data_IF_895639119065
#
_entry.id   IF_895639119065
#
_cell.length_a   1.000
_cell.length_b   1.000
_cell.length_c   1.000
_cell.angle_alpha   90.00
_cell.angle_beta   90.00
_cell.angle_gamma   90.00
#
_symmetry.space_group_name_H-M   'P 1'
#
loop_
_entity.id
_entity.type
_entity.pdbx_description
1 polymer ?
#
# COMPACT_ATOMS: atom_id res chain seq x y z
N UNK A 1 25.03 -7.45 15.81
CA UNK A 1 23.78 -8.23 15.94
C UNK A 1 23.15 -8.85 16.88
N UNK A 2 21.19 -8.20 16.52
CA UNK A 2 20.28 -8.51 16.94
C UNK A 2 19.58 -8.77 16.22
N UNK A 3 19.53 -9.52 15.03
CA UNK A 3 18.38 -9.81 13.71
C UNK A 3 18.03 -11.15 14.19
N UNK A 4 18.01 -12.05 14.83
CA UNK A 4 17.34 -13.55 15.49
C UNK A 4 16.74 -13.27 16.71
N UNK A 5 16.35 -12.60 17.41
CA UNK A 5 15.02 -12.81 18.58
C UNK A 5 14.24 -11.82 18.66
N UNK A 6 13.12 -12.29 17.73
CA UNK A 6 11.37 -11.51 18.42
C UNK A 6 10.26 -13.12 18.28
N UNK A 7 9.84 -13.80 19.04
CA UNK A 7 8.64 -14.33 18.77
C UNK A 7 7.52 -14.32 17.98
N UNK A 8 7.21 -14.76 17.06
CA UNK A 8 6.15 -15.32 16.28
C UNK A 8 4.84 -14.32 16.24
N UNK A 9 5.37 -13.14 16.78
CA UNK A 9 4.06 -11.75 15.94
C UNK A 9 3.77 -11.65 14.95
N UNK A 10 2.28 -12.00 14.36
CA UNK A 10 1.60 -11.78 13.43
C UNK A 10 2.05 -10.48 12.59
N UNK A 11 2.92 -10.18 11.80
CA UNK A 11 3.24 -8.59 10.94
C UNK A 11 1.43 -8.38 10.87
N UNK A 12 1.20 -7.08 11.12
CA UNK A 12 -0.21 -6.62 10.80
C UNK A 12 0.23 -5.56 9.55
N UNK A 13 -0.87 -5.52 8.74
CA UNK A 13 -1.37 -4.84 7.58
C UNK A 13 -1.88 -3.46 8.12
N UNK A 14 -1.71 -2.24 8.00
CA UNK A 14 -2.19 -1.18 8.83
C UNK A 14 -2.93 -0.29 7.12
N UNK A 15 -3.79 -0.19 7.02
CA UNK A 15 -4.48 0.34 5.55
C UNK A 15 -5.08 1.66 5.74
N UNK A 16 -4.42 2.01 4.87
CA UNK A 16 -4.55 3.80 4.70
C UNK A 16 -5.40 4.57 3.76
N UNK A 17 -6.22 5.03 3.61
CA UNK A 17 -7.18 5.61 2.22
C UNK A 17 -6.11 7.09 1.92
N UNK A 18 -6.13 7.59 0.66
CA UNK A 18 -5.71 8.54 0.38
C UNK A 18 -6.76 9.03 -0.67
N UNK A 19 -6.68 10.17 -0.37
CA UNK A 19 -7.61 11.22 -1.15
C UNK A 19 -7.04 12.48 -1.68
N UNK A 20 -7.32 12.59 -3.63
CA UNK A 20 -7.14 13.99 -3.88
C UNK A 20 -7.54 15.32 -3.06
N UNK A 21 -6.55 16.41 -3.98
CA UNK A 21 -8.02 17.82 -3.02
C UNK A 21 -9.12 17.95 -3.50
N UNK A 22 -10.10 18.55 -3.36
CA UNK A 22 -11.47 18.56 -3.74
C UNK A 22 -11.83 19.32 -5.18
N UNK A 23 -10.33 20.53 -5.15
CA UNK A 23 -10.61 21.67 -6.10
C UNK A 23 -9.48 21.60 -7.95
N UNK A 24 -9.02 20.14 -7.52
CA UNK A 24 -8.09 19.59 -8.42
C UNK A 24 -8.21 19.06 -9.70
N UNK A 25 -9.91 18.86 -9.46
CA UNK A 25 -10.62 17.35 -10.39
C UNK A 25 -11.63 17.87 -10.52
N UNK A 26 -12.59 17.07 -11.19
CA UNK A 26 -14.07 17.53 -11.79
C UNK A 26 -15.02 17.16 -10.93
N UNK A 27 -16.42 17.42 -10.50
CA UNK A 27 -17.20 17.07 -9.52
C UNK A 27 -17.68 15.97 -9.51
N UNK A 28 -17.45 15.01 -11.04
CA UNK A 28 -17.72 13.68 -10.98
C UNK A 28 -16.52 12.70 -10.60
N UNK A 29 -15.40 12.96 -10.78
CA UNK A 29 -14.02 12.39 -10.51
C UNK A 29 -13.65 12.58 -8.59
N UNK A 30 -14.34 13.52 -8.26
CA UNK A 30 -14.38 13.50 -6.95
C UNK A 30 -15.35 12.57 -6.18
N UNK A 31 -16.34 12.15 -7.01
CA UNK A 31 -17.48 11.59 -6.59
C UNK A 31 -17.09 10.24 -6.29
N UNK A 32 -16.15 9.83 -8.02
CA UNK A 32 -16.21 8.49 -8.07
C UNK A 32 -14.88 7.91 -7.18
N UNK A 33 -13.87 8.97 -6.62
CA UNK A 33 -12.69 8.39 -5.66
C UNK A 33 -13.56 8.22 -4.29
N UNK A 34 -14.15 9.26 -4.12
CA UNK A 34 -15.00 9.44 -2.83
C UNK A 34 -15.89 7.82 -2.38
N UNK A 35 -16.75 7.75 -3.28
CA UNK A 35 -17.57 6.36 -3.28
C UNK A 35 -16.61 4.99 -3.32
N UNK A 36 -15.48 5.06 -3.79
CA UNK A 36 -14.92 4.04 -4.64
C UNK A 36 -13.96 3.55 -2.74
N UNK A 37 -13.41 4.66 -2.84
CA UNK A 37 -12.59 4.90 -1.53
C UNK A 37 -13.24 4.62 -0.39
N UNK A 38 -14.58 5.26 -0.01
CA UNK A 38 -15.57 4.57 0.98
C UNK A 38 -15.80 3.05 1.37
N UNK A 39 -15.87 2.50 -0.18
CA UNK A 39 -16.25 0.62 -0.17
C UNK A 39 -14.96 0.07 -0.14
N UNK A 40 -13.89 0.59 -0.64
CA UNK A 40 -12.24 -0.11 -0.52
C UNK A 40 -12.19 0.07 1.00
N UNK A 41 -12.29 1.67 1.64
CA UNK A 41 -11.56 1.15 2.87
C UNK A 41 -12.07 0.72 3.97
N UNK A 42 -13.59 0.55 4.12
CA UNK A 42 -14.35 -0.61 5.22
C UNK A 42 -13.81 -1.77 4.66
N UNK A 43 -14.19 -2.24 3.52
CA UNK A 43 -13.46 -3.64 3.41
C UNK A 43 -12.09 -3.96 3.62
N UNK A 44 -11.34 -3.70 2.90
CA UNK A 44 -9.58 -3.36 3.36
C UNK A 44 -9.60 -3.38 4.80
N UNK A 45 -10.31 -2.68 5.68
CA UNK A 45 -10.12 -1.94 7.13
C UNK A 45 -10.58 -3.66 7.43
N UNK A 46 -11.77 -4.32 7.06
CA UNK A 46 -11.94 -4.97 7.96
C UNK A 46 -10.94 -6.58 7.58
N UNK A 47 -10.57 -6.63 6.77
CA UNK A 47 -10.14 -7.64 5.96
C UNK A 47 -8.88 -7.49 6.94
N UNK A 48 -8.22 -6.72 7.28
CA UNK A 48 -6.89 -6.58 7.87
C UNK A 48 -7.09 -6.20 9.55
N UNK A 49 -8.28 -6.64 9.78
CA UNK A 49 -9.11 -6.52 11.23
C UNK A 49 -8.81 -5.14 12.13
N UNK A 50 -8.49 -4.04 11.09
CA UNK A 50 -8.59 -2.86 11.55
C UNK A 50 -10.19 -2.17 11.69
N UNK A 51 -10.13 -1.87 13.19
CA UNK A 51 -11.49 -1.37 13.72
C UNK A 51 -11.62 0.49 13.73
N UNK A 52 -10.77 0.92 12.85
CA UNK A 52 -10.41 2.10 12.44
C UNK A 52 -10.00 2.48 11.03
N UNK A 53 -10.91 3.40 10.59
CA UNK A 53 -10.65 3.65 9.05
C UNK A 53 -9.45 4.71 9.20
N UNK A 54 -8.21 4.87 8.45
CA UNK A 54 -7.09 5.72 8.90
C UNK A 54 -7.48 6.51 6.82
N UNK A 55 -7.67 7.79 6.71
CA UNK A 55 -7.56 8.67 5.93
C UNK A 55 -6.84 10.17 5.65
N UNK A 56 -6.43 10.09 4.41
CA UNK A 56 -5.59 10.81 4.16
C UNK A 56 -6.30 12.21 3.36
N UNK A 57 -7.07 13.19 4.08
CA UNK A 57 -7.50 13.45 3.19
C UNK A 57 -7.63 15.12 3.21
N UNK A 58 -6.98 15.55 2.58
CA UNK A 58 -5.93 17.00 2.17
C UNK A 58 -6.78 18.52 2.35
N UNK A 59 -8.05 18.32 2.31
CA UNK A 59 -8.74 19.60 3.05
C UNK A 59 -10.37 18.85 3.43
N UNK A 60 -10.58 19.91 4.13
CA UNK A 60 -11.87 19.75 5.06
C UNK A 60 -13.00 19.29 4.18
N UNK A 61 -13.19 19.68 2.74
CA UNK A 61 -14.34 19.32 1.91
C UNK A 61 -14.15 17.80 1.98
N UNK A 62 -13.07 17.63 0.90
CA UNK A 62 -12.76 16.38 1.07
C UNK A 62 -13.01 15.44 2.14
N UNK A 63 -12.49 16.00 3.20
CA UNK A 63 -12.98 14.64 4.68
C UNK A 63 -14.49 15.21 5.03
N UNK A 64 -15.08 15.92 4.72
CA UNK A 64 -16.66 15.98 5.04
C UNK A 64 -17.29 15.45 3.72
N UNK A 65 -17.25 14.57 2.77
CA UNK A 65 -17.50 14.29 1.60
C UNK A 65 -17.55 12.67 1.95
N UNK A 66 -16.04 12.05 2.46
CA UNK A 66 -15.55 11.04 2.66
C UNK A 66 -16.72 10.52 4.04
N UNK A 67 -16.81 11.36 5.02
CA UNK A 67 -17.83 10.91 6.08
C UNK A 67 -18.87 10.64 5.98
N UNK A 68 -19.63 11.44 5.04
CA UNK A 68 -20.88 11.52 4.23
C UNK A 68 -21.28 10.41 3.86
N UNK A 69 -20.50 9.97 2.85
CA UNK A 69 -20.45 9.04 2.16
C UNK A 69 -20.53 7.22 3.21
N UNK A 70 -19.55 7.80 3.70
CA UNK A 70 -19.59 6.43 4.87
C UNK A 70 -20.83 6.40 5.93
N UNK A 71 -21.75 7.50 5.95
CA UNK A 71 -22.82 7.43 6.57
C UNK A 71 -24.00 6.93 6.06
N UNK A 72 -24.08 7.38 4.42
CA UNK A 72 -24.58 7.21 3.54
C UNK A 72 -25.07 5.78 3.55
N UNK A 73 -23.59 4.89 3.74
CA UNK A 73 -23.31 3.48 3.52
C UNK A 73 -23.92 2.41 5.14
N UNK A 74 -24.62 3.90 6.31
CA UNK A 74 -24.02 2.91 7.41
C UNK A 74 -22.79 2.31 7.42
N UNK A 75 -21.84 3.02 7.75
CA UNK A 75 -20.56 2.43 7.83
C UNK A 75 -20.36 2.63 9.51
N UNK A 76 -20.09 2.55 10.19
CA UNK A 76 -19.29 2.22 11.91
C UNK A 76 -18.23 2.39 12.57
N UNK A 77 -17.77 2.11 11.18
CA UNK A 77 -15.92 2.45 11.19
C UNK A 77 -15.56 3.58 11.51
N UNK A 78 -14.83 4.18 12.89
CA UNK A 78 -14.66 5.38 13.72
C UNK A 78 -13.06 5.90 12.22
N UNK A 79 -14.12 6.79 11.70
CA UNK A 79 -12.69 7.67 10.39
C UNK A 79 -11.98 8.88 11.01
N UNK A 80 -10.69 8.42 10.77
CA UNK A 80 -9.78 10.02 11.75
C UNK A 80 -8.77 10.13 10.05
N UNK A 81 -8.97 11.39 10.16
CA UNK A 81 -8.14 12.10 8.80
C UNK A 81 -6.52 12.16 9.76
N UNK A 82 -5.35 11.18 8.93
CA UNK A 82 -4.51 11.53 9.23
C UNK A 82 -3.43 13.16 8.73
N UNK A 83 -4.41 13.81 8.17
CA UNK A 83 -3.82 15.29 7.52
C UNK A 83 -3.71 16.13 8.50
N UNK A 84 -4.84 16.09 9.25
CA UNK A 84 -4.52 16.62 10.98
C UNK A 84 -3.76 16.00 11.84
N UNK A 85 -2.53 17.18 11.80
CA UNK A 85 -1.41 16.29 12.83
C UNK A 85 -1.70 15.87 14.10
N UNK A 86 -2.85 16.35 14.59
CA UNK A 86 -2.94 15.50 15.81
C UNK A 86 -3.72 14.58 16.19
N UNK A 87 -3.89 14.34 14.61
CA UNK A 87 -4.69 12.74 14.74
C UNK A 87 -3.50 11.78 14.42
N UNK A 88 -2.39 12.01 13.83
CA UNK A 88 -1.29 11.10 13.39
C UNK A 88 -0.95 10.04 15.01
N UNK A 89 -1.33 10.50 15.85
CA UNK A 89 -0.62 9.72 16.87
C UNK A 89 -1.48 8.21 17.68
N UNK A 90 -2.78 8.74 16.57
CA UNK A 90 -3.66 7.41 16.59
C UNK A 90 -3.08 6.12 15.68
N UNK A 91 -2.43 6.29 14.44
CA UNK A 91 -1.75 5.96 13.75
C UNK A 91 -0.42 4.99 14.38
N UNK A 92 0.08 5.96 14.59
CA UNK A 92 1.79 5.69 15.22
C UNK A 92 1.52 5.03 16.62
N UNK A 93 0.83 5.05 17.46
CA UNK A 93 0.71 4.04 18.57
C UNK A 93 0.31 2.38 18.30
N UNK A 94 -0.36 2.30 17.20
CA UNK A 94 -0.34 0.84 16.60
C UNK A 94 0.66 0.42 15.50
N UNK A 95 1.78 1.09 14.71
CA UNK A 95 2.44 0.78 13.50
C UNK A 95 3.72 0.62 15.04
N UNK A 96 4.07 -1.07 14.42
CA UNK A 96 5.70 -1.74 14.84
C UNK A 96 6.48 -1.84 14.53
N UNK A 97 7.92 -1.99 14.43
CA UNK A 97 8.34 -2.21 13.58
C UNK A 97 8.29 -3.93 12.97
N UNK A 98 8.67 -4.48 11.53
CA UNK A 98 7.68 -5.54 10.75
C UNK A 98 6.74 -5.23 10.26
N UNK A 99 5.94 -4.53 10.61
CA UNK A 99 4.32 -4.07 10.34
C UNK A 99 4.83 -3.62 8.96
N UNK A 100 3.40 -3.55 8.49
CA UNK A 100 3.25 -3.42 6.60
C UNK A 100 2.21 -2.02 6.48
N UNK A 101 2.52 -0.95 5.37
CA UNK A 101 0.83 -0.42 5.45
C UNK A 101 0.69 -0.64 3.94
N UNK A 102 -0.80 -0.22 3.98
CA UNK A 102 -1.56 -0.37 2.48
C UNK A 102 -2.10 0.54 2.57
N UNK A 103 -1.76 1.33 1.33
CA UNK A 103 -2.37 2.44 0.83
C UNK A 103 -3.28 2.34 -0.38
N UNK A 104 -4.57 2.80 0.06
CA UNK A 104 -5.75 2.52 -1.15
C UNK A 104 -6.05 3.70 -1.52
N UNK A 105 -5.68 4.10 -2.68
CA UNK A 105 -5.56 5.57 -3.55
C UNK A 105 -6.10 5.41 -5.44
N UNK A 106 -6.53 6.66 -5.92
CA UNK A 106 -6.99 6.35 -7.02
C UNK A 106 -5.87 6.64 -7.76
N UNK A 107 -5.25 5.60 -9.02
CA UNK A 107 -4.33 5.61 -9.56
C UNK A 107 -4.24 6.32 -11.29
N UNK A 108 -3.22 7.45 -11.38
CA UNK A 108 -3.42 8.10 -12.51
C UNK A 108 -2.04 7.68 -13.46
N UNK A 109 -2.24 6.94 -14.31
CA UNK A 109 -0.99 6.29 -15.07
C UNK A 109 -0.38 7.21 -15.86
N UNK A 110 -1.25 8.75 -16.24
CA UNK A 110 -0.63 9.08 -17.56
C UNK A 110 0.18 10.14 -17.36
N UNK A 111 -0.43 10.55 -15.99
CA UNK A 111 -0.01 11.63 -15.14
C UNK A 111 1.57 10.70 -13.71
N UNK A 112 1.50 9.68 -13.63
CA UNK A 112 2.13 8.92 -12.55
C UNK A 112 1.91 9.59 -11.07
N UNK A 113 0.28 9.41 -10.87
CA UNK A 113 -0.43 9.62 -9.71
C UNK A 113 -0.61 8.95 -8.77
N UNK A 114 -0.66 9.01 -7.59
CA UNK A 114 -1.73 8.06 -6.56
C UNK A 114 -2.39 9.56 -5.90
N UNK A 115 -3.57 9.39 -5.65
CA UNK A 115 -4.45 10.15 -5.33
C UNK A 115 -4.21 11.77 -5.76
N UNK A 116 -3.61 12.33 -6.74
CA UNK A 116 -2.88 12.89 -6.89
C UNK A 116 -1.64 13.23 -6.87
N UNK A 117 -0.86 12.68 -6.16
CA UNK A 117 0.55 12.84 -5.96
C UNK A 117 1.58 12.32 -6.56
N UNK A 118 3.07 12.80 -7.18
CA UNK A 118 3.86 11.74 -7.20
C UNK A 118 4.20 11.03 -6.40
N UNK A 119 5.29 10.58 -6.76
CA UNK A 119 6.37 9.21 -5.86
C UNK A 119 7.14 9.87 -5.03
N UNK A 120 7.60 10.98 -5.39
CA UNK A 120 8.71 12.00 -3.79
C UNK A 120 7.27 12.40 -3.09
N UNK A 121 5.90 12.69 -3.39
CA UNK A 121 5.36 13.83 -2.59
C UNK A 121 4.68 12.40 -1.75
N UNK A 122 4.26 11.50 -1.70
CA UNK A 122 4.17 10.30 -1.62
C UNK A 122 4.80 9.50 -0.69
N UNK A 123 6.30 9.98 -0.60
CA UNK A 123 7.54 9.44 0.02
C UNK A 123 7.38 10.45 1.03
N UNK A 124 7.88 11.77 1.07
CA UNK A 124 7.50 12.98 1.91
C UNK A 124 6.39 12.89 3.07
N UNK A 125 5.25 12.67 2.57
CA UNK A 125 4.14 11.97 3.28
C UNK A 125 4.58 11.07 4.28
N UNK A 126 4.49 9.86 3.94
CA UNK A 126 5.18 8.61 4.44
C UNK A 126 6.05 8.82 5.55
N UNK A 127 7.55 9.79 5.06
CA UNK A 127 8.63 9.49 5.88
C UNK A 127 8.26 10.79 6.68
N UNK A 128 8.08 11.84 6.77
CA UNK A 128 8.15 13.35 7.44
C UNK A 128 6.55 13.77 7.97
N UNK A 129 5.74 13.12 7.10
CA UNK A 129 4.30 13.73 7.61
C UNK A 129 3.44 12.51 8.75
N UNK A 130 3.92 11.43 8.35
CA UNK A 130 3.58 10.22 9.11
C UNK A 130 4.71 9.78 9.73
N UNK A 131 5.64 10.18 9.87
CA UNK A 131 6.83 9.88 10.93
C UNK A 131 7.01 8.72 10.68
N UNK A 132 7.61 7.97 9.62
CA UNK A 132 7.22 6.39 9.43
C UNK A 132 9.13 6.40 9.16
N UNK A 133 9.63 7.60 9.24
CA UNK A 133 11.50 7.41 9.08
C UNK A 133 12.12 6.16 9.68
N UNK A 134 11.97 6.55 11.00
CA UNK A 134 12.50 6.06 11.71
C UNK A 134 12.19 4.06 12.20
N UNK A 135 10.75 3.81 11.54
CA UNK A 135 9.93 2.85 12.02
C UNK A 135 10.51 1.44 10.71
N UNK A 136 10.99 0.68 11.11
CA UNK A 136 11.67 -0.48 10.07
C UNK A 136 10.45 -1.54 9.42
N UNK A 137 9.79 -1.01 8.65
CA UNK A 137 8.65 -1.50 7.99
C UNK A 137 8.69 -2.85 7.29
N UNK A 138 7.78 -3.78 6.86
CA UNK A 138 8.19 -5.07 6.06
C UNK A 138 7.56 -4.51 4.53
N UNK A 139 6.68 -4.13 4.26
CA UNK A 139 5.87 -3.82 2.72
C UNK A 139 5.38 -2.67 3.01
N UNK A 140 5.14 -1.81 1.78
CA UNK A 140 4.47 -0.84 1.61
C UNK A 140 3.73 -1.36 0.00
N UNK A 141 2.11 -1.29 0.65
CA UNK A 141 1.48 -2.22 -0.06
C UNK A 141 0.66 -1.13 -1.04
N UNK A 142 0.29 -1.09 -2.35
CA UNK A 142 -0.29 0.43 -3.20
C UNK A 142 -0.82 -0.77 -3.70
N UNK A 143 -2.40 -0.08 -3.39
CA UNK A 143 -3.88 -0.65 -4.04
C UNK A 143 -4.46 0.52 -4.94
N UNK A 144 -3.21 0.35 -5.90
CA UNK A 144 -3.48 1.62 -6.91
C UNK A 144 -3.58 1.03 -8.21
N UNK A 145 -5.02 1.10 -9.03
CA UNK A 145 -4.80 -0.15 -9.84
C UNK A 145 -4.19 0.38 -11.25
N UNK A 146 -3.48 -0.59 -12.06
CA UNK A 146 -2.57 0.12 -13.29
C UNK A 146 -1.17 0.59 -12.26
N UNK A 147 -0.78 1.03 -11.53
CA UNK A 147 0.25 1.99 -11.13
C UNK A 147 1.59 1.18 -10.83
N UNK A 148 1.65 -0.44 -10.90
CA UNK A 148 2.69 -1.28 -11.04
C UNK A 148 3.21 -1.57 -12.86
N UNK A 149 2.30 -0.44 -13.58
CA UNK A 149 2.75 -0.41 -15.12
C UNK A 149 4.16 0.98 -14.88
N UNK A 150 3.83 1.46 -14.09
CA UNK A 150 4.32 2.86 -13.99
C UNK A 150 6.00 2.97 -13.09
N UNK A 151 7.09 2.33 -13.87
CA UNK A 151 8.25 1.80 -13.46
C UNK A 151 8.88 3.10 -13.27
N UNK A 152 9.40 4.39 -13.53
CA UNK A 152 9.57 5.58 -12.77
C UNK A 152 9.09 5.59 -11.92
N UNK A 153 7.72 5.62 -11.76
CA UNK A 153 7.19 5.57 -9.69
C UNK A 153 7.96 4.88 -9.06
N UNK A 154 7.45 3.43 -9.14
CA UNK A 154 7.88 2.47 -8.11
C UNK A 154 9.51 2.52 -8.41
N UNK A 155 10.75 2.92 -9.35
CA UNK A 155 11.77 3.05 -9.08
C UNK A 155 12.27 4.44 -7.98
N UNK A 156 11.43 5.67 -7.84
CA UNK A 156 11.77 6.82 -6.79
C UNK A 156 11.11 6.39 -5.71
N UNK A 157 10.01 5.32 -5.68
CA UNK A 157 9.58 4.65 -4.09
C UNK A 157 11.03 3.61 -3.89
N UNK A 158 11.61 2.66 -4.04
CA UNK A 158 12.65 2.04 -4.13
C UNK A 158 13.31 2.66 -3.36
N UNK A 159 14.09 3.53 -4.03
CA UNK A 159 15.40 4.12 -3.66
C UNK A 159 15.24 5.33 -2.98
N UNK A 160 14.21 6.34 -2.21
CA UNK A 160 13.57 6.78 -1.31
C UNK A 160 13.47 6.61 0.12
N UNK A 161 12.47 5.55 0.24
CA UNK A 161 11.74 4.58 1.11
C UNK A 161 12.54 3.45 1.36
N UNK A 162 13.82 4.14 2.14
CA UNK A 162 14.86 3.47 2.79
C UNK A 162 14.18 2.31 4.23
N UNK A 163 13.02 2.89 5.00
CA UNK A 163 12.17 2.38 6.08
C UNK A 163 11.98 1.10 5.88
N UNK A 164 10.88 0.58 4.41
CA UNK A 164 10.44 -0.24 4.24
C UNK A 164 11.60 -1.84 3.38
N UNK A 165 10.93 -2.67 3.76
CA UNK A 165 11.93 -3.96 2.96
C UNK A 165 11.40 -4.36 1.59
N UNK A 166 10.48 -3.70 1.26
CA UNK A 166 9.24 -4.22 0.13
C UNK A 166 8.69 -3.15 -0.10
N UNK A 167 8.21 -3.18 -1.72
CA UNK A 167 7.53 -2.46 -2.09
C UNK A 167 6.61 -2.95 -2.93
N UNK A 168 4.93 -3.40 -2.86
CA UNK A 168 4.22 -3.94 -3.64
C UNK A 168 3.19 -3.15 -4.36
N UNK A 169 3.12 -3.51 -5.82
CA UNK A 169 2.27 -2.53 -6.64
C UNK A 169 1.64 -3.86 -7.47
N UNK A 170 0.05 -3.12 -8.54
CA UNK A 170 -0.61 -3.71 -9.27
C UNK A 170 -0.45 -3.61 -10.12
N UNK A 171 -0.59 -4.05 -11.40
CA UNK A 171 -0.39 -3.93 -12.97
C UNK A 171 -1.73 -3.88 -13.61
N UNK A 172 -2.95 -4.47 -12.80
CA UNK A 172 -4.30 -4.97 -12.90
C UNK A 172 -5.14 -3.66 -12.09
N UNK A 173 -6.46 -3.58 -12.93
CA UNK A 173 -7.47 -2.85 -11.74
C UNK A 173 -7.49 -3.79 -10.71
N UNK A 174 -7.76 -3.04 -9.47
CA UNK A 174 -7.80 -3.79 -7.91
C UNK A 174 -9.17 -3.17 -7.42
N UNK A 175 -9.77 -4.20 -7.13
CA UNK A 175 -10.71 -4.16 -6.24
C UNK A 175 -11.34 -4.72 -5.31
N UNK A 176 -12.37 -4.43 -4.65
CA UNK A 176 -13.09 -5.41 -3.09
C UNK A 176 -14.12 -5.78 -3.49
N UNK A 177 -14.32 -7.44 -2.91
CA UNK A 177 -15.78 -7.50 -2.69
C UNK A 177 -16.17 -8.56 -1.60
N UNK A 178 -17.67 -8.67 -1.08
CA UNK A 178 -18.00 -10.01 -0.47
C UNK A 178 -18.18 -10.90 -1.33
N UNK A 179 -18.14 -11.82 -0.51
CA UNK A 179 -18.92 -13.27 -1.27
C UNK A 179 -19.47 -14.09 0.27
N UNK A 180 -20.85 -14.24 0.62
CA UNK A 180 -21.22 -14.66 1.53
C UNK A 180 -21.01 -13.94 2.85
N UNK A 181 -20.07 -14.34 3.50
CA UNK A 181 -19.70 -13.75 5.25
C UNK A 181 -17.92 -13.59 5.17
N UNK A 182 -17.40 -13.78 3.77
CA UNK A 182 -16.10 -13.62 3.25
C UNK A 182 -16.26 -12.37 2.71
N UNK A 183 -15.12 -11.50 3.12
CA UNK A 183 -14.24 -10.12 2.40
C UNK A 183 -13.16 -10.37 1.28
N UNK A 184 -13.08 -9.91 0.53
CA UNK A 184 -11.36 -10.55 -0.62
C UNK A 184 -11.34 -8.94 -1.40
N UNK A 185 -10.03 -8.96 -1.57
CA UNK A 185 -9.58 -7.78 -2.57
C UNK A 185 -9.88 -9.34 -3.77
N UNK A 186 -9.72 -8.42 -4.96
CA UNK A 186 -10.28 -9.22 -6.45
C UNK A 186 -9.55 -8.22 -7.32
N UNK A 187 -8.74 -8.81 -8.34
CA UNK A 187 -8.28 -8.19 -9.70
C UNK A 187 -9.16 -8.77 -10.83
N UNK A 188 -8.95 -7.61 -11.76
CA UNK A 188 -9.78 -7.30 -13.18
C UNK A 188 -8.86 -7.51 -13.74
N UNK A 189 -8.44 -8.17 -14.94
CA UNK A 189 -8.14 -8.18 -16.03
C UNK A 189 -8.49 -8.39 -17.37
N UNK A 190 -8.75 -7.80 -18.76
CA UNK A 190 -9.43 -7.34 -19.42
C UNK A 190 -8.78 -8.22 -20.12
N UNK A 191 -9.67 -9.11 -21.09
CA UNK A 191 -9.37 -10.14 -22.05
C UNK A 191 -10.47 -9.66 -23.71
N UNK A 192 -9.63 -10.68 -24.29
CA UNK A 192 -10.34 -10.43 -25.72
C UNK A 192 -11.95 -9.89 -25.60
N UNK A 193 -12.54 -11.32 -24.78
CA UNK A 193 -13.85 -11.38 -24.89
C UNK A 193 -14.42 -11.32 -23.74
N UNK A 194 -13.80 -10.18 -22.73
CA UNK A 194 -14.67 -9.53 -21.24
C UNK A 194 -13.47 -9.50 -20.69
N UNK A 195 -14.05 -9.84 -19.20
CA UNK A 195 -13.01 -9.53 -18.09
C UNK A 195 -12.90 -11.02 -17.38
N UNK A 196 -11.85 -11.03 -16.58
CA UNK A 196 -11.33 -12.12 -15.76
C UNK A 196 -11.13 -11.60 -14.54
N UNK A 197 -11.92 -12.46 -13.60
CA UNK A 197 -11.82 -12.10 -12.09
C UNK A 197 -11.20 -12.92 -11.49
N UNK A 198 -9.85 -12.33 -10.53
CA UNK A 198 -9.02 -13.18 -9.64
C UNK A 198 -9.22 -12.73 -8.54
N UNK A 199 -9.02 -13.88 -7.08
CA UNK A 199 -8.64 -13.44 -5.87
C UNK A 199 -6.93 -13.50 -5.88
N UNK A 200 -6.85 -13.07 -4.43
CA UNK A 200 -5.27 -12.79 -3.97
C UNK A 200 -4.92 -14.21 -4.40
N UNK A 201 -5.42 -15.23 -3.73
CA UNK A 201 -4.92 -16.79 -4.24
C UNK A 201 -5.00 -17.00 -5.37
N UNK A 202 -5.03 -16.42 -6.27
CA UNK A 202 -5.39 -16.88 -7.68
C UNK A 202 -4.20 -16.12 -8.13
N UNK A 203 -3.58 -15.37 -7.99
CA UNK A 203 -2.68 -14.50 -8.19
C UNK A 203 -1.03 -14.94 -8.42
N UNK A 204 -1.00 -16.26 -9.16
CA UNK A 204 0.25 -16.59 -9.35
C UNK A 204 1.36 -15.98 -10.76
N UNK A 205 2.32 -15.44 -9.71
CA UNK A 205 3.48 -14.83 -10.92
C UNK A 205 3.08 -13.30 -11.15
N UNK A 206 4.63 -13.09 -11.44
CA UNK A 206 5.18 -11.31 -11.58
C UNK A 206 4.18 -10.27 -12.74
N UNK A 207 2.83 -10.84 -13.22
CA UNK A 207 2.51 -10.31 -14.30
C UNK A 207 1.15 -9.44 -13.52
N UNK A 208 0.60 -9.36 -12.11
CA UNK A 208 -0.29 -8.79 -11.57
C UNK A 208 0.26 -7.91 -10.94
N UNK A 209 1.54 -8.90 -10.17
CA UNK A 209 1.44 -7.82 -8.38
C UNK A 209 3.06 -8.16 -8.84
N UNK A 210 3.18 -6.66 -8.80
CA UNK A 210 5.15 -6.70 -8.55
C UNK A 210 5.78 -6.44 -7.03
N UNK A 211 5.74 -6.98 -6.40
CA UNK A 211 6.63 -7.13 -5.30
C UNK A 211 8.12 -6.47 -5.55
N UNK A 212 9.44 -5.65 -4.89
CA UNK A 212 10.42 -5.28 -5.71
C UNK A 212 11.36 -4.87 -4.07
N UNK A 213 12.32 -5.37 -3.59
CA UNK A 213 13.23 -4.98 -2.45
C UNK A 213 13.49 -3.53 -2.83
N UNK A 214 13.67 -3.00 -2.06
CA UNK A 214 14.03 -1.42 -1.18
C UNK A 214 15.82 -1.48 -1.85
N UNK A 215 15.92 -0.01 -2.39
CA UNK A 215 17.21 -0.52 -2.52
C UNK A 215 18.25 -0.43 -1.32
N UNK A 216 17.88 0.23 -0.36
CA UNK A 216 18.73 -0.06 0.79
C UNK A 216 18.67 -1.45 0.90
N UNK A 217 17.42 -2.28 1.21
CA UNK A 217 17.30 -3.49 1.81
C UNK A 217 17.85 -4.68 1.11
N UNK A 218 18.29 -4.46 -0.16
CA UNK A 218 18.93 -4.66 -1.16
C UNK A 218 20.45 -4.93 -0.65
N UNK A 219 20.81 -3.34 -0.79
CA UNK A 219 21.94 -3.34 -0.06
C UNK A 219 22.73 -4.17 0.99
N UNK A 220 21.45 -4.20 2.15
CA UNK A 220 21.62 -5.08 3.25
C UNK A 220 21.97 -6.27 3.03
N UNK A 221 20.99 -6.83 2.13
CA UNK A 221 21.09 -8.51 1.77
C UNK A 221 22.45 -8.84 1.17
N UNK A 222 22.90 -7.74 0.32
CA UNK A 222 24.40 -8.21 -0.60
C UNK A 222 25.44 -8.16 0.17
N UNK A 223 25.12 -7.28 1.64
CA UNK A 223 26.16 -7.32 2.73
C UNK A 223 26.74 -8.37 3.72
N UNK A 224 25.30 -8.95 3.49
CA UNK A 224 24.91 -9.91 5.02
C UNK A 224 25.59 -11.21 4.03
N UNK A 225 25.25 -11.14 2.99
CA UNK A 225 25.87 -12.37 2.06
C UNK A 225 27.27 -11.97 1.47
N UNK A 226 28.10 -11.56 1.66
CA UNK A 226 29.15 -11.52 1.31
C UNK A 226 30.16 -12.84 1.73
N UNK A 227 30.44 -13.63 1.36
CA UNK A 227 31.41 -14.94 1.60
C UNK A 227 31.97 -14.31 2.63
N UNK A 228 32.01 -15.07 4.07
CA UNK A 228 33.11 -15.15 5.17
C UNK A 228 34.23 -15.59 3.95
N UNK A 229 35.46 -15.26 4.03
CA UNK A 229 37.16 -15.02 3.22
C UNK A 229 37.16 -16.69 3.70
N UNK A 230 36.58 -17.86 4.56
CA UNK A 230 37.35 -19.15 4.72
C UNK A 230 36.19 -19.93 4.07
N UNK A 231 35.22 -19.62 3.06
CA UNK A 231 34.41 -20.38 2.35
C UNK A 231 34.18 -19.70 0.90
N UNK A 232 34.93 -20.51 -0.02
CA UNK A 232 34.96 -20.10 -1.42
C UNK A 232 34.19 -20.36 -2.62
N UNK A 233 33.19 -20.48 -2.25
CA UNK A 233 31.62 -21.09 -3.27
C UNK A 233 31.32 -19.98 -3.49
N UNK A 234 31.38 -19.34 -4.98
CA UNK A 234 30.48 -18.58 -5.55
C UNK A 234 28.88 -19.13 -5.96
N UNK A 235 27.79 -19.12 -5.03
CA UNK A 235 27.03 -19.21 -5.50
C UNK A 235 25.95 -17.76 -6.71
N UNK A 236 25.34 -18.06 -7.83
CA UNK A 236 24.51 -17.16 -8.28
C UNK A 236 23.21 -17.48 -7.49
N UNK A 237 23.33 -15.28 -7.69
CA UNK A 237 22.31 -15.39 -6.80
C UNK A 237 21.00 -15.10 -7.37
N UNK A 238 20.53 -15.18 -8.37
CA UNK A 238 19.37 -15.16 -9.49
C UNK A 238 18.12 -16.35 -9.08
N UNK A 239 18.51 -17.40 -8.16
CA UNK A 239 17.76 -18.70 -8.00
C UNK A 239 17.05 -17.76 -6.59
N UNK A 240 17.50 -17.27 -5.53
CA UNK A 240 17.23 -17.17 -4.17
C UNK A 240 16.08 -15.25 -4.25
N UNK A 241 16.36 -14.86 -4.86
CA UNK A 241 15.42 -13.79 -5.47
C UNK A 241 13.96 -14.14 -5.99
N UNK A 242 13.96 -15.36 -6.00
CA UNK A 242 12.32 -15.87 -7.16
C UNK A 242 11.53 -16.37 -5.58
N UNK A 243 11.80 -16.43 -4.62
CA UNK A 243 10.91 -17.32 -3.63
C UNK A 243 9.83 -15.89 -3.34
N UNK A 244 8.45 -16.04 -4.06
CA UNK A 244 7.55 -15.65 -4.37
C UNK A 244 7.26 -16.15 -2.76
N UNK A 245 6.46 -15.47 -1.81
CA UNK A 245 5.47 -15.34 -1.13
C UNK A 245 4.30 -14.93 -1.12
#
# INVERSE_FOLDING_TARGET
MPFLNSFSRQNKTHVIEFYSYSDEYSREQITHEVISGANAGSILSAIYGQNIRFVYAPDNEKYQLVLKEAETRGYKQTIINLYEPNQLHHLLSRIKPGDSILINGQGDIDKELIAGRDAEELTDILLDEFRLKDIQLNNLDIDSCLMGRVESYRNVLKSLLKNFQTITTYTELCSVSSGGDQLFRMWIKKKSEGYSFYKEDEINGGEIRITEYTDFYRALLKESWKPNPNNSDEIDISDCMNLSW
#
